data_IF_191991915793
#
_entry.id   IF_191991915793
#
_cell.length_a   1.000
_cell.length_b   1.000
_cell.length_c   1.000
_cell.angle_alpha   90.00
_cell.angle_beta   90.00
_cell.angle_gamma   90.00
#
_symmetry.space_group_name_H-M   'P 1'
#
loop_
_entity.id
_entity.type
_entity.pdbx_description
1 polymer ?
#
# COMPACT_ATOMS: atom_id res chain seq x y z
N UNK A 1 29.17 22.15 23.88
CA UNK A 1 29.59 20.98 22.20
C UNK A 1 28.27 20.76 21.94
N UNK A 2 27.64 20.88 20.91
CA UNK A 2 26.33 20.62 21.02
C UNK A 2 26.54 19.13 19.83
N UNK A 3 26.23 18.07 20.14
CA UNK A 3 26.28 16.38 19.50
C UNK A 3 25.25 17.22 18.06
N UNK A 4 25.83 17.26 16.83
CA UNK A 4 24.89 17.27 15.54
C UNK A 4 25.04 15.62 15.73
N UNK A 5 23.50 15.29 15.92
CA UNK A 5 22.65 14.30 15.66
C UNK A 5 22.80 13.67 14.00
N UNK A 6 23.37 13.09 13.57
CA UNK A 6 23.50 12.94 11.98
C UNK A 6 21.78 12.80 11.25
N UNK A 7 20.95 13.76 10.73
CA UNK A 7 19.70 14.11 9.85
C UNK A 7 20.03 13.21 8.41
N UNK A 8 20.89 11.57 8.81
CA UNK A 8 21.30 11.20 7.71
C UNK A 8 20.15 9.90 7.57
N UNK A 9 19.49 9.84 8.53
CA UNK A 9 19.11 8.23 8.71
C UNK A 9 17.68 8.19 8.43
N UNK A 10 17.08 9.46 9.10
CA UNK A 10 15.46 9.65 8.48
C UNK A 10 15.13 9.30 7.36
N UNK A 11 15.81 9.74 6.46
CA UNK A 11 14.87 9.47 5.09
C UNK A 11 15.62 7.98 4.78
N UNK A 12 15.28 7.07 5.44
CA UNK A 12 15.04 5.77 4.64
C UNK A 12 14.38 5.45 3.21
N UNK A 13 15.48 5.46 2.50
CA UNK A 13 15.20 5.40 1.03
C UNK A 13 13.79 4.82 0.96
N UNK A 14 12.87 5.70 -0.01
CA UNK A 14 11.78 5.21 -0.41
C UNK A 14 11.50 3.41 -0.99
N UNK A 15 12.58 3.73 -1.56
CA UNK A 15 13.39 2.36 -2.20
C UNK A 15 12.87 0.56 -1.39
N UNK A 16 12.89 0.67 -0.23
CA UNK A 16 12.54 -0.36 0.49
C UNK A 16 11.11 -0.46 0.78
N UNK A 17 10.17 0.37 0.96
CA UNK A 17 8.93 0.11 0.83
C UNK A 17 8.51 -0.19 -0.59
N UNK A 18 8.68 0.52 -1.47
CA UNK A 18 8.42 0.23 -2.61
C UNK A 18 8.54 -1.10 -3.27
N UNK A 19 9.57 -1.60 -2.86
CA UNK A 19 10.03 -3.29 -3.04
C UNK A 19 8.87 -4.08 -2.32
N UNK A 20 8.75 -3.65 -1.15
CA UNK A 20 7.77 -4.35 -0.10
C UNK A 20 6.40 -4.20 -0.85
N UNK A 21 5.77 -3.21 -1.42
CA UNK A 21 4.59 -3.02 -2.07
C UNK A 21 4.80 -3.70 -3.28
N UNK A 22 5.86 -4.00 -3.77
CA UNK A 22 5.60 -4.90 -5.18
C UNK A 22 5.49 -6.59 -4.80
N UNK A 23 6.64 -6.90 -3.76
CA UNK A 23 6.49 -8.05 -3.32
C UNK A 23 5.10 -8.41 -2.94
N UNK A 24 4.37 -8.11 -1.73
CA UNK A 24 2.91 -8.08 -1.54
C UNK A 24 2.06 -7.71 -2.08
N UNK A 25 2.17 -7.47 -3.07
CA UNK A 25 1.43 -6.68 -4.15
C UNK A 25 0.84 -7.98 -4.99
N UNK A 26 2.40 -8.60 -5.73
CA UNK A 26 2.53 -9.96 -5.65
C UNK A 26 1.79 -10.97 -5.74
N UNK A 27 1.93 -11.18 -4.09
CA UNK A 27 1.47 -11.99 -3.20
C UNK A 27 -0.33 -12.25 -3.05
N UNK A 28 -0.45 -10.76 -3.31
CA UNK A 28 -2.30 -10.52 -3.45
C UNK A 28 -2.41 -11.08 -4.87
N UNK A 29 -1.82 -11.02 -5.70
CA UNK A 29 -2.12 -11.35 -7.05
C UNK A 29 -2.27 -13.07 -7.40
N UNK A 30 -1.07 -13.43 -6.91
CA UNK A 30 -1.08 -15.02 -6.80
C UNK A 30 -2.29 -15.20 -5.77
N UNK A 31 -2.63 -14.60 -4.59
CA UNK A 31 -3.71 -15.34 -4.29
C UNK A 31 -4.98 -14.83 -4.45
N UNK A 32 -5.02 -13.95 -5.38
CA UNK A 32 -6.19 -13.51 -6.00
C UNK A 32 -6.80 -14.22 -7.08
N UNK A 33 -5.30 -15.12 -8.28
CA UNK A 33 -5.74 -15.56 -8.89
C UNK A 33 -6.15 -17.54 -8.76
N UNK A 34 -5.50 -17.65 -7.45
CA UNK A 34 -5.78 -19.43 -6.33
C UNK A 34 -7.02 -19.22 -5.92
N UNK A 35 -7.54 -18.31 -5.52
CA UNK A 35 -8.89 -17.66 -5.22
C UNK A 35 -9.83 -17.79 -6.05
N UNK A 36 -9.51 -17.20 -7.15
CA UNK A 36 -10.84 -17.35 -8.19
C UNK A 36 -10.79 -18.59 -8.86
N UNK A 37 -9.80 -19.18 -9.13
CA UNK A 37 -9.62 -20.61 -9.86
C UNK A 37 -10.50 -21.35 -8.90
N UNK A 38 -10.37 -21.78 -7.12
CA UNK A 38 -11.13 -22.43 -6.84
C UNK A 38 -12.65 -21.86 -6.42
N UNK A 39 -12.95 -20.80 -6.89
CA UNK A 39 -14.36 -20.28 -6.67
C UNK A 39 -15.34 -20.91 -6.65
N UNK A 40 -15.54 -21.95 -7.57
CA UNK A 40 -16.67 -22.76 -8.09
C UNK A 40 -16.76 -24.15 -7.07
N UNK A 41 -15.73 -24.37 -6.11
CA UNK A 41 -15.73 -25.38 -4.85
C UNK A 41 -16.08 -24.23 -3.22
N UNK A 42 -16.12 -22.90 -3.83
CA UNK A 42 -16.33 -22.49 -2.27
C UNK A 42 -16.96 -20.49 -2.94
N UNK A 43 -17.82 -20.43 -2.20
CA UNK A 43 -18.58 -19.40 -3.02
C UNK A 43 -17.57 -18.04 -2.64
N UNK A 44 -17.51 -18.04 -1.23
CA UNK A 44 -16.87 -16.88 -0.60
C UNK A 44 -15.41 -16.36 -0.84
N UNK A 45 -14.65 -17.50 -2.03
CA UNK A 45 -13.13 -17.63 -2.62
C UNK A 45 -13.39 -16.26 -3.71
N UNK A 46 -14.44 -16.57 -4.04
CA UNK A 46 -14.62 -15.55 -5.14
C UNK A 46 -14.66 -14.06 -4.63
N UNK A 47 -15.48 -13.75 -3.62
CA UNK A 47 -15.11 -12.97 -2.60
C UNK A 47 -13.88 -12.02 -2.18
N UNK A 48 -12.96 -13.08 -1.68
CA UNK A 48 -11.56 -12.85 -1.15
C UNK A 48 -10.55 -12.82 -2.09
N UNK A 49 -10.89 -13.62 -3.81
CA UNK A 49 -10.17 -13.54 -4.45
C UNK A 49 -10.16 -11.74 -5.40
N UNK A 50 -11.69 -11.46 -5.34
CA UNK A 50 -11.43 -10.33 -5.47
C UNK A 50 -11.25 -8.97 -5.03
N UNK A 51 -11.14 -9.08 -3.69
CA UNK A 51 -10.49 -8.48 -2.52
C UNK A 51 -9.35 -8.21 -2.90
N UNK A 52 -8.55 -9.40 -2.93
CA UNK A 52 -6.84 -9.46 -3.39
C UNK A 52 -6.57 -9.45 -4.55
N UNK A 53 -7.21 -9.14 -5.79
CA UNK A 53 -7.41 -8.51 -6.98
C UNK A 53 -7.03 -7.00 -6.69
N UNK A 54 -7.76 -5.96 -5.85
CA UNK A 54 -7.92 -4.91 -5.36
C UNK A 54 -7.32 -4.33 -4.63
N UNK A 55 -6.44 -5.28 -3.88
CA UNK A 55 -5.05 -5.08 -2.80
C UNK A 55 -4.01 -4.93 -3.57
N UNK A 56 -4.04 -5.47 -4.52
CA UNK A 56 -2.73 -6.03 -5.96
C UNK A 56 -3.04 -5.13 -6.24
N UNK A 57 -3.31 -4.46 -6.95
CA UNK A 57 -3.68 -3.26 -7.56
C UNK A 57 -3.64 -1.60 -7.11
N UNK A 58 -3.76 -1.90 -5.92
CA UNK A 58 -4.05 -0.41 -4.91
C UNK A 58 -2.09 -0.66 -4.21
N UNK A 59 -1.77 -1.99 -4.41
CA UNK A 59 -0.03 -2.36 -3.75
C UNK A 59 1.32 -1.61 -5.25
N UNK A 60 0.30 -2.33 -6.25
CA UNK A 60 1.01 -2.26 -7.37
C UNK A 60 1.42 -0.38 -7.88
N UNK A 61 0.36 0.38 -7.36
CA UNK A 61 -0.13 1.87 -7.83
C UNK A 61 1.30 2.40 -6.97
N UNK A 62 0.83 2.36 -5.92
CA UNK A 62 1.33 2.80 -4.69
C UNK A 62 3.25 2.82 -5.56
N UNK A 63 3.22 1.73 -5.52
CA UNK A 63 5.00 1.26 -5.93
C UNK A 63 5.06 2.01 -7.39
N UNK A 64 4.24 1.81 -8.46
CA UNK A 64 4.13 2.90 -9.95
C UNK A 64 4.70 4.73 -9.14
N UNK A 65 3.92 4.87 -7.65
CA UNK A 65 4.02 6.36 -7.79
C UNK A 65 5.34 6.13 -7.17
N UNK A 66 6.38 5.88 -6.18
CA UNK A 66 7.61 5.61 -5.52
C UNK A 66 8.56 5.44 -6.88
N UNK A 67 8.28 4.72 -7.48
CA UNK A 67 8.93 4.74 -8.52
C UNK A 67 9.33 5.94 -9.89
N UNK A 68 8.28 6.49 -9.85
CA UNK A 68 8.48 7.42 -10.55
C UNK A 68 9.05 8.77 -9.55
N UNK A 69 8.81 9.11 -8.49
CA UNK A 69 9.56 10.09 -7.93
C UNK A 69 11.11 9.60 -7.61
N UNK A 70 11.65 8.02 -7.64
CA UNK A 70 12.98 8.06 -7.56
C UNK A 70 13.73 8.20 -9.00
N UNK A 71 12.76 8.86 -9.73
CA UNK A 71 12.88 8.93 -11.34
C UNK A 71 13.56 10.02 -11.89
N UNK A 72 12.42 11.33 -11.57
CA UNK A 72 11.87 12.12 -11.92
C UNK A 72 11.87 13.29 -11.22
N UNK A 73 12.89 14.10 -10.55
CA UNK A 73 13.09 15.50 -9.80
C UNK A 73 12.18 16.45 -10.58
N UNK A 74 11.71 16.34 -11.46
CA UNK A 74 10.92 17.48 -12.74
C UNK A 74 9.55 16.99 -13.09
N UNK A 75 8.33 18.04 -12.60
CA UNK A 75 7.59 17.69 -13.60
C UNK A 75 6.27 16.92 -13.01
N UNK A 76 5.34 17.78 -12.16
CA UNK A 76 3.81 16.97 -11.79
C UNK A 76 4.01 15.78 -10.71
N UNK A 77 4.73 16.42 -9.94
CA UNK A 77 3.87 15.55 -8.48
C UNK A 77 2.53 15.68 -8.52
N UNK A 78 1.82 14.39 -8.53
CA UNK A 78 0.07 14.46 -8.78
C UNK A 78 -0.31 15.31 -6.91
N UNK A 79 -1.15 15.90 -6.85
CA UNK A 79 -1.50 16.31 -5.41
C UNK A 79 -1.31 15.63 -4.30
N UNK A 80 -0.44 16.27 -3.73
CA UNK A 80 -0.34 15.16 -2.21
C UNK A 80 -1.22 14.80 -1.39
N UNK A 81 -2.01 15.90 -1.98
CA UNK A 81 -3.87 15.66 -0.80
C UNK A 81 -4.38 14.38 -1.77
N UNK A 82 -4.54 14.28 -3.13
CA UNK A 82 -5.28 13.13 -3.71
C UNK A 82 -4.37 11.61 -3.34
N UNK A 83 -3.01 11.84 -3.47
CA UNK A 83 -1.83 10.58 -3.18
C UNK A 83 -2.48 10.70 -1.39
N UNK A 84 -2.58 11.18 -0.67
CA UNK A 84 -2.64 11.17 0.84
C UNK A 84 -4.29 10.26 1.24
N UNK A 85 -5.28 11.12 0.48
CA UNK A 85 -6.62 10.42 0.28
C UNK A 85 -6.68 9.32 0.07
N UNK A 86 -6.39 8.56 -1.29
CA UNK A 86 -6.25 7.63 -1.52
C UNK A 86 -5.59 6.76 -0.86
N UNK A 87 -4.40 6.71 -0.09
CA UNK A 87 -3.83 6.04 0.73
C UNK A 87 -4.83 5.85 2.16
N UNK A 88 -5.55 6.85 2.59
CA UNK A 88 -6.25 6.70 3.86
C UNK A 88 -7.65 5.79 3.13
N UNK A 89 -8.00 6.08 2.41
CA UNK A 89 -9.34 6.09 2.55
C UNK A 89 -9.41 4.30 1.59
N UNK A 90 -8.40 3.82 0.84
CA UNK A 90 -8.14 2.95 0.29
C UNK A 90 -7.57 1.91 1.24
N UNK A 91 -6.71 2.17 2.01
CA UNK A 91 -6.34 1.30 3.22
C UNK A 91 -7.53 0.58 4.03
N UNK A 92 -8.25 1.60 4.51
CA UNK A 92 -9.35 1.75 5.70
C UNK A 92 -10.71 0.84 4.65
N UNK A 93 -11.23 1.15 2.86
CA UNK A 93 -11.54 -0.09 2.32
C UNK A 93 -11.19 -1.21 2.18
N UNK A 94 -10.11 -1.32 2.43
CA UNK A 94 -9.44 -2.81 2.02
C UNK A 94 -8.91 -4.00 3.41
N UNK A 95 -9.13 -2.67 4.68
CA UNK A 95 -9.06 -3.37 6.13
C UNK A 95 -10.40 -4.07 6.33
N UNK A 96 -11.80 -3.08 6.28
CA UNK A 96 -13.17 -3.23 6.20
C UNK A 96 -13.56 -4.55 5.35
N UNK A 97 -13.25 -4.26 3.92
CA UNK A 97 -13.74 -5.56 3.01
C UNK A 97 -12.50 -6.92 3.57
N UNK A 98 -11.57 -6.77 3.77
CA UNK A 98 -11.07 -7.97 4.44
C UNK A 98 -11.79 -8.56 5.25
N UNK A 99 -11.66 -8.00 6.54
CA UNK A 99 -12.63 -8.35 7.74
C UNK A 99 -14.08 -8.80 7.46
N UNK A 100 -14.91 -8.05 6.62
CA UNK A 100 -16.13 -8.52 6.32
C UNK A 100 -16.59 -9.65 5.51
N UNK A 101 -15.14 -10.43 4.68
CA UNK A 101 -15.21 -11.45 4.02
C UNK A 101 -14.46 -12.56 5.09
N UNK A 102 -13.46 -11.98 6.44
CA UNK A 102 -13.82 -12.90 7.20
C UNK A 102 -14.40 -13.30 7.83
N UNK A 103 -15.52 -12.52 8.06
CA UNK A 103 -16.50 -13.02 8.95
C UNK A 103 -18.15 -13.72 8.18
N UNK A 104 -17.79 -13.37 6.86
CA UNK A 104 -18.54 -14.17 6.21
C UNK A 104 -18.10 -15.66 5.60
N UNK A 105 -16.72 -15.64 5.55
CA UNK A 105 -16.24 -16.63 5.63
C UNK A 105 -16.65 -17.88 7.21
N UNK A 106 -16.11 -17.41 7.81
CA UNK A 106 -16.34 -18.11 9.41
C UNK A 106 -17.78 -18.42 9.61
N UNK A 107 -18.94 -17.52 8.93
CA UNK A 107 -20.34 -17.70 9.35
C UNK A 107 -20.72 -19.29 8.04
N UNK A 108 -20.30 -19.12 7.26
CA UNK A 108 -20.01 -20.24 5.90
C UNK A 108 -19.31 -21.37 6.19
N UNK A 109 -18.49 -21.84 7.46
CA UNK A 109 -17.35 -22.73 7.69
C UNK A 109 -16.70 -23.15 6.33
N UNK A 110 -15.58 -21.85 5.54
CA UNK A 110 -15.14 -21.73 4.27
C UNK A 110 -14.16 -21.44 4.70
N UNK A 111 -13.10 -22.38 3.21
CA UNK A 111 -11.46 -21.91 3.32
C UNK A 111 -11.04 -20.51 2.99
N UNK A 112 -12.59 -19.70 2.72
CA UNK A 112 -12.38 -18.07 2.56
C UNK A 112 -11.32 -17.50 3.98
N UNK A 113 -12.28 -17.64 4.97
CA UNK A 113 -11.60 -18.15 6.27
C UNK A 113 -9.90 -17.64 6.29
N UNK A 114 -8.95 -18.64 6.17
CA UNK A 114 -7.36 -18.64 5.89
C UNK A 114 -7.00 -17.59 5.02
N UNK A 115 -7.73 -17.57 3.85
CA UNK A 115 -7.62 -16.70 2.84
C UNK A 115 -7.96 -15.08 2.75
N UNK A 116 -8.73 -14.63 3.73
CA UNK A 116 -9.06 -13.71 4.35
C UNK A 116 -8.17 -13.06 5.75
N UNK A 117 -7.35 -13.95 6.13
CA UNK A 117 -6.79 -13.77 7.21
C UNK A 117 -5.29 -13.52 6.45
N UNK A 118 -5.09 -14.44 5.67
CA UNK A 118 -3.83 -14.13 4.78
C UNK A 118 -3.40 -12.29 3.86
N UNK A 119 -5.31 -12.15 3.61
CA UNK A 119 -5.44 -10.80 2.90
C UNK A 119 -5.42 -9.85 4.06
N UNK A 120 -5.69 -10.43 5.46
CA UNK A 120 -5.60 -9.32 6.47
C UNK A 120 -4.12 -8.48 6.79
N UNK A 121 -3.12 -9.60 7.25
CA UNK A 121 -1.48 -9.71 7.28
C UNK A 121 -1.08 -9.00 6.02
N UNK A 122 -1.83 -8.99 4.82
CA UNK A 122 -0.66 -8.67 3.42
C UNK A 122 -1.38 -6.74 3.23
N UNK A 123 -3.08 -6.66 3.85
CA UNK A 123 -2.80 -5.33 4.16
C UNK A 123 -2.41 -4.80 4.87
N UNK A 124 -2.24 -5.08 5.88
CA UNK A 124 -1.63 -4.38 7.19
C UNK A 124 -0.17 -3.72 6.25
N UNK A 125 0.35 -4.78 5.44
CA UNK A 125 1.56 -4.42 5.62
C UNK A 125 2.06 -3.34 4.37
N UNK A 126 1.12 -3.55 3.33
CA UNK A 126 0.28 -2.54 2.65
C UNK A 126 0.24 -1.45 3.33
N UNK A 127 -0.27 -1.33 4.12
CA UNK A 127 -0.78 0.34 4.76
C UNK A 127 0.73 0.81 4.96
N UNK A 128 0.93 -0.21 5.74
CA UNK A 128 2.35 0.52 6.65
C UNK A 128 3.35 1.01 5.22
N UNK A 129 3.21 0.33 4.26
CA UNK A 129 4.42 0.22 3.32
C UNK A 129 4.23 1.57 2.41
N UNK A 130 2.76 2.08 2.66
CA UNK A 130 1.79 3.11 1.54
C UNK A 130 2.00 3.92 2.61
N UNK A 131 1.89 4.03 4.15
CA UNK A 131 2.26 5.48 4.67
C UNK A 131 4.00 5.76 4.51
N UNK A 132 4.51 5.05 4.39
CA UNK A 132 6.03 5.00 4.85
C UNK A 132 6.23 5.85 3.32
N UNK A 133 5.65 5.45 2.25
CA UNK A 133 6.09 6.43 0.70
C UNK A 133 5.41 7.86 0.85
N UNK A 134 4.39 7.80 1.78
CA UNK A 134 3.83 8.90 1.93
C UNK A 134 4.19 10.41 2.67
N UNK A 135 4.74 9.58 3.64
CA UNK A 135 5.69 10.57 4.54
C UNK A 135 6.90 11.12 4.25
N UNK A 136 7.72 9.98 3.32
CA UNK A 136 8.68 10.49 2.52
C UNK A 136 8.05 11.91 1.41
N UNK A 137 7.03 11.58 0.96
CA UNK A 137 6.52 12.41 -0.02
C UNK A 137 6.30 13.86 0.38
N UNK A 138 5.50 13.67 1.72
CA UNK A 138 5.38 14.82 2.46
C UNK A 138 6.41 15.74 3.29
N UNK A 139 7.78 15.37 3.10
CA UNK A 139 8.30 15.73 3.48
C UNK A 139 9.66 16.28 2.68
N UNK A 140 9.52 15.35 1.48
CA UNK A 140 10.16 15.63 0.23
C UNK A 140 9.58 17.20 -0.33
N UNK A 141 8.17 17.25 -0.23
CA UNK A 141 7.48 18.40 -0.79
C UNK A 141 7.47 19.51 0.39
N UNK A 142 7.68 19.86 1.15
CA UNK A 142 8.48 20.56 2.31
C UNK A 142 9.59 20.98 2.10
N UNK A 143 10.41 19.82 2.14
CA UNK A 143 11.95 20.92 1.72
C UNK A 143 12.38 21.64 0.55
N UNK A 144 11.02 21.18 -0.63
CA UNK A 144 10.91 21.89 -1.87
C UNK A 144 10.28 23.56 -1.67
N UNK A 145 9.96 23.46 -0.92
CA UNK A 145 9.16 24.41 -0.40
C UNK A 145 9.80 25.67 0.32
N UNK A 146 10.92 25.24 0.99
CA UNK A 146 11.35 25.96 1.71
C UNK A 146 12.93 26.38 1.30
N UNK A 147 13.60 25.44 0.17
CA UNK A 147 14.32 26.30 -0.72
C UNK A 147 13.92 27.58 -1.74
N UNK A 148 12.56 27.62 -2.00
CA UNK A 148 11.67 28.50 -2.68
C UNK A 148 11.95 29.77 -1.88
N UNK A 149 11.80 29.40 -0.57
CA UNK A 149 11.46 31.01 0.30
C UNK A 149 12.92 31.78 0.55
N UNK A 150 14.04 30.66 0.64
CA UNK A 150 15.30 31.29 0.98
C UNK A 150 16.03 31.61 0.10
N UNK A 151 15.55 31.35 -1.57
CA UNK A 151 16.75 31.90 -2.67
C UNK A 151 15.86 33.15 -3.11
N UNK A 152 14.84 33.75 -2.85
CA UNK A 152 14.71 35.24 -3.48
C UNK A 152 14.95 36.01 -2.35
#
# INVERSE_FOLDING_TARGET
>A
MNAVTPVGDVVARPRVATVLLIVFGAIAAIVAVASIANAADDGPLLGCGVLAAIIAVYAFAFAGYGHRFSRTTSQKAPSVLLLTWFAMMGSLLCVLGVLVMFFVSVSLGSQGTVVALILLLVTFVVSIASARVLRAHVLGAKAKAEVRVTGD
#
